data_IF_679573672566
#
_entry.id   IF_679573672566
#
_cell.length_a   1.000
_cell.length_b   1.000
_cell.length_c   1.000
_cell.angle_alpha   90.00
_cell.angle_beta   90.00
_cell.angle_gamma   90.00
#
_symmetry.space_group_name_H-M   'P 1'
#
loop_
_entity.id
_entity.type
_entity.pdbx_description
1 polymer ?
#
# COMPACT_ATOMS: atom_id res chain seq x y z
N UNK A 1 24.30 2.62 20.09
CA UNK A 1 24.88 3.65 19.25
C UNK A 1 26.80 3.90 19.43
N UNK A 2 27.56 3.04 18.31
CA UNK A 2 29.02 2.48 18.19
C UNK A 2 29.42 4.33 17.56
N UNK A 3 30.79 4.68 18.63
CA UNK A 3 31.36 6.22 17.99
C UNK A 3 32.35 5.29 17.10
N UNK A 4 32.92 5.88 16.22
CA UNK A 4 33.71 5.60 15.00
C UNK A 4 34.64 6.57 14.85
N UNK A 5 35.98 6.06 15.01
CA UNK A 5 37.14 7.21 14.27
C UNK A 5 37.46 6.46 13.09
N UNK A 6 37.92 7.60 12.22
CA UNK A 6 38.53 7.71 11.21
C UNK A 6 40.06 7.56 11.12
N UNK A 7 40.73 6.22 11.30
CA UNK A 7 42.05 5.61 11.21
C UNK A 7 43.05 6.47 10.02
N UNK A 8 43.99 6.60 10.41
CA UNK A 8 45.19 7.47 9.35
C UNK A 8 45.01 6.38 8.23
N UNK A 9 44.68 4.61 8.08
CA UNK A 9 44.44 3.95 6.82
C UNK A 9 43.13 4.39 6.38
N UNK A 10 42.20 5.11 6.80
CA UNK A 10 41.44 5.52 5.82
C UNK A 10 39.81 4.52 6.30
N UNK A 11 40.09 3.81 6.97
CA UNK A 11 38.95 3.11 8.07
C UNK A 11 38.77 3.13 9.10
N UNK A 12 37.07 3.11 9.14
CA UNK A 12 36.45 3.35 10.33
C UNK A 12 36.80 2.21 11.56
N UNK A 13 37.43 2.63 12.51
CA UNK A 13 37.49 2.13 13.70
C UNK A 13 36.72 2.05 14.74
N UNK A 14 36.54 1.25 15.93
CA UNK A 14 35.65 1.56 16.95
C UNK A 14 36.44 2.27 18.02
N UNK A 15 35.84 3.56 18.51
CA UNK A 15 36.68 3.96 19.96
C UNK A 15 36.58 3.51 20.83
N UNK A 16 37.60 3.05 21.28
CA UNK A 16 38.14 1.81 22.51
C UNK A 16 37.37 0.84 22.80
N UNK A 17 38.06 -0.54 22.87
CA UNK A 17 37.01 -1.31 23.35
C UNK A 17 36.10 -2.08 23.08
N UNK A 18 35.32 -1.47 22.55
CA UNK A 18 34.12 -2.01 21.79
C UNK A 18 34.49 -3.03 20.57
N UNK A 19 34.28 -4.77 21.05
CA UNK A 19 34.30 -5.38 19.64
C UNK A 19 32.90 -5.65 19.16
N UNK A 20 32.95 -5.16 18.12
CA UNK A 20 32.04 -5.68 16.96
C UNK A 20 31.60 -6.84 17.17
N UNK A 21 30.54 -7.27 17.74
CA UNK A 21 29.74 -8.52 18.13
C UNK A 21 28.89 -8.10 16.20
N UNK A 22 29.98 -9.15 15.29
CA UNK A 22 29.50 -9.62 13.92
C UNK A 22 28.35 -10.02 14.49
N UNK A 23 27.44 -9.60 14.59
CA UNK A 23 25.90 -10.72 14.90
C UNK A 23 26.32 -11.35 12.95
N UNK A 24 26.61 -12.79 12.75
CA UNK A 24 25.79 -13.47 11.94
C UNK A 24 24.89 -13.21 10.99
N UNK A 25 25.60 -12.86 9.45
CA UNK A 25 23.96 -12.09 9.13
C UNK A 25 23.09 -13.39 8.30
N UNK A 26 22.66 -14.27 9.10
CA UNK A 26 21.60 -15.18 9.17
C UNK A 26 20.53 -13.80 9.03
N UNK A 27 20.16 -13.28 7.59
CA UNK A 27 19.37 -13.31 6.72
C UNK A 27 18.04 -13.39 8.24
N UNK A 28 17.16 -12.30 8.21
CA UNK A 28 16.00 -12.15 8.65
C UNK A 28 15.17 -13.31 7.63
N UNK A 29 13.64 -13.81 8.06
CA UNK A 29 13.35 -14.36 7.04
C UNK A 29 12.23 -13.11 6.32
N UNK A 30 12.63 -12.72 4.94
CA UNK A 30 11.81 -11.99 4.33
C UNK A 30 10.93 -11.03 5.05
N UNK A 31 9.59 -11.70 5.26
CA UNK A 31 8.76 -11.21 5.76
C UNK A 31 8.83 -9.95 7.13
N UNK A 32 9.82 -11.07 7.49
CA UNK A 32 9.98 -10.09 9.42
C UNK A 32 11.24 -9.18 8.85
N UNK A 33 11.87 -8.70 7.53
CA UNK A 33 13.06 -7.79 7.16
C UNK A 33 11.64 -7.03 7.19
N UNK A 34 10.90 -7.39 6.51
CA UNK A 34 9.70 -6.37 5.52
C UNK A 34 9.20 -5.64 6.93
N UNK A 35 8.71 -6.48 7.86
CA UNK A 35 7.97 -5.75 9.03
C UNK A 35 8.97 -4.68 9.98
N UNK A 36 9.56 -5.44 10.12
CA UNK A 36 10.95 -4.76 10.81
C UNK A 36 11.10 -2.87 10.05
N UNK A 37 11.15 -3.30 8.63
CA UNK A 37 12.09 -2.21 7.90
C UNK A 37 11.12 -1.25 7.84
N UNK A 38 9.75 -1.99 7.65
CA UNK A 38 7.97 -0.56 8.06
C UNK A 38 8.28 0.17 9.36
N UNK A 39 8.21 -1.17 10.20
CA UNK A 39 8.06 -0.16 11.39
C UNK A 39 8.97 0.66 12.07
N UNK A 40 9.99 0.30 11.41
CA UNK A 40 11.12 1.57 11.54
C UNK A 40 11.56 2.44 11.04
N UNK A 41 11.13 2.82 9.72
CA UNK A 41 11.09 3.67 8.75
C UNK A 41 9.82 4.76 9.16
N UNK A 42 8.95 4.22 9.17
CA UNK A 42 7.07 4.55 10.17
C UNK A 42 7.46 5.50 11.32
N UNK A 43 8.34 4.75 12.48
CA UNK A 43 8.66 5.32 13.58
C UNK A 43 9.66 6.83 13.40
N UNK A 44 10.71 6.44 12.18
CA UNK A 44 11.47 7.27 12.33
C UNK A 44 11.01 8.97 11.24
N UNK A 45 10.15 8.50 10.24
CA UNK A 45 9.83 9.40 9.78
C UNK A 45 8.12 10.29 10.75
N UNK A 46 7.64 9.37 11.56
CA UNK A 46 6.85 10.12 12.10
C UNK A 46 7.43 11.22 13.25
N UNK A 47 8.39 10.56 13.66
CA UNK A 47 9.05 11.26 14.32
C UNK A 47 9.93 12.71 14.12
N UNK A 48 10.39 12.50 12.60
CA UNK A 48 11.41 13.22 12.22
C UNK A 48 9.98 14.75 11.67
N UNK A 49 8.88 14.34 11.11
CA UNK A 49 7.96 14.59 10.77
C UNK A 49 7.21 15.91 12.10
N UNK A 50 7.32 15.40 13.36
CA UNK A 50 7.02 15.76 14.60
C UNK A 50 5.35 15.09 14.82
N UNK A 51 4.74 13.81 13.98
CA UNK A 51 3.52 13.25 14.23
C UNK A 51 4.07 12.48 15.60
N UNK A 52 2.97 12.87 15.97
CA UNK A 52 2.77 11.88 17.18
C UNK A 52 1.70 10.11 17.56
N UNK A 53 0.94 10.76 16.55
CA UNK A 53 -0.56 10.39 15.91
C UNK A 53 -0.78 9.46 14.42
N UNK A 54 -1.34 8.59 14.28
CA UNK A 54 -1.71 8.15 12.86
C UNK A 54 -3.13 8.67 12.51
N UNK A 55 -3.00 8.58 11.63
CA UNK A 55 -4.95 7.56 10.85
C UNK A 55 -4.95 6.93 9.78
N UNK A 56 -5.89 6.22 9.42
CA UNK A 56 -5.76 5.38 8.44
C UNK A 56 -7.59 4.93 7.62
N UNK A 57 -7.78 5.06 6.84
CA UNK A 57 -9.09 4.81 6.32
C UNK A 57 -8.94 3.09 6.38
N UNK A 58 -10.20 2.35 7.04
CA UNK A 58 -10.41 1.01 7.54
C UNK A 58 -11.56 0.62 6.36
N UNK A 59 -10.93 -0.04 5.33
CA UNK A 59 -12.35 -0.49 4.27
C UNK A 59 -12.85 -2.00 4.66
N UNK A 60 -12.13 -2.69 5.26
CA UNK A 60 -12.56 -3.65 5.62
C UNK A 60 -11.52 -4.91 4.53
N UNK A 61 -11.16 -4.31 3.83
CA UNK A 61 -9.84 -4.50 2.93
C UNK A 61 -8.56 -5.44 3.46
N UNK A 62 -7.35 -5.87 3.01
CA UNK A 62 -6.18 -6.76 3.70
C UNK A 62 -5.29 -5.40 3.62
N UNK A 63 -5.12 -4.43 2.42
CA UNK A 63 -4.28 -3.54 2.41
C UNK A 63 -4.52 -2.74 4.14
N UNK A 64 -5.80 -2.51 4.09
CA UNK A 64 -6.27 -1.14 5.28
C UNK A 64 -5.61 -1.59 6.67
N UNK A 65 -6.07 -3.25 6.82
CA UNK A 65 -5.64 -3.62 7.79
C UNK A 65 -4.16 -4.01 8.24
N UNK A 66 -3.49 -4.08 7.04
CA UNK A 66 -2.06 -4.59 7.14
C UNK A 66 -1.38 -2.99 7.30
N UNK A 67 -1.65 -2.02 6.89
CA UNK A 67 -1.63 -0.82 7.26
C UNK A 67 -1.57 -0.37 8.89
N UNK A 68 -2.70 -0.35 9.04
CA UNK A 68 -3.75 -0.22 10.72
C UNK A 68 -2.09 -1.10 11.42
N UNK A 69 -2.11 -2.50 11.17
CA UNK A 69 -1.27 -3.51 12.23
C UNK A 69 0.06 -2.86 12.06
N UNK A 70 0.95 -2.59 11.00
CA UNK A 70 2.10 -1.56 10.84
C UNK A 70 1.85 -1.03 11.86
N UNK A 71 1.58 -0.26 11.53
CA UNK A 71 1.29 1.51 12.64
C UNK A 71 0.74 1.00 13.96
N UNK A 72 0.37 0.40 14.22
CA UNK A 72 0.30 -0.30 15.68
C UNK A 72 1.35 -0.81 16.53
N UNK A 73 1.94 -1.70 15.22
CA UNK A 73 3.24 -2.35 15.94
C UNK A 73 4.65 -1.18 15.79
N UNK A 74 4.41 -0.07 15.26
CA UNK A 74 5.44 0.81 15.26
C UNK A 74 4.79 2.09 16.25
N UNK A 75 3.93 2.75 16.69
CA UNK A 75 3.60 3.97 17.66
C UNK A 75 3.07 3.08 18.45
N UNK A 76 2.43 2.19 18.34
CA UNK A 76 1.42 1.96 19.53
C UNK A 76 0.35 2.00 19.43
N UNK A 77 -0.64 1.39 19.91
CA UNK A 77 -1.99 1.40 19.84
C UNK A 77 -3.29 2.61 20.11
N UNK A 78 -2.51 3.26 20.81
CA UNK A 78 -3.28 4.66 21.31
C UNK A 78 -2.73 5.96 20.68
N UNK A 79 -2.15 5.75 19.63
CA UNK A 79 -1.26 6.73 18.83
C UNK A 79 -1.83 6.25 16.99
N UNK A 80 -2.76 5.09 17.34
CA UNK A 80 -3.37 4.85 15.93
C UNK A 80 -5.04 4.52 15.92
N UNK A 81 -5.04 5.59 14.74
CA UNK A 81 -7.37 5.56 14.44
C UNK A 81 -7.20 5.33 13.22
N UNK A 82 -8.25 4.49 13.26
CA UNK A 82 -9.32 3.79 12.46
C UNK A 82 -10.51 4.85 11.94
N UNK A 83 -10.54 4.92 10.81
CA UNK A 83 -11.61 5.57 10.32
C UNK A 83 -12.79 4.88 9.33
N UNK A 84 -13.49 4.28 9.47
CA UNK A 84 -14.75 3.56 8.46
C UNK A 84 -15.46 4.42 7.86
N UNK A 85 -15.50 4.66 6.49
CA UNK A 85 -16.35 5.22 5.64
C UNK A 85 -17.48 4.76 5.07
N UNK A 86 -18.46 4.18 5.53
CA UNK A 86 -19.34 3.41 4.55
C UNK A 86 -20.27 4.21 3.26
N UNK A 87 -20.63 3.45 2.08
CA UNK A 87 -20.90 4.24 0.86
C UNK A 87 -22.22 3.11 0.61
N UNK A 88 -23.04 3.67 -0.22
CA UNK A 88 -24.19 2.41 -0.76
C UNK A 88 -23.27 1.14 -1.43
N UNK A 89 -22.47 0.79 -1.34
CA UNK A 89 -21.95 -0.12 -2.08
C UNK A 89 -20.92 -0.55 -1.02
N UNK A 90 -20.81 0.03 0.15
CA UNK A 90 -20.03 -0.76 1.11
C UNK A 90 -20.69 -1.85 1.72
N UNK A 91 -20.54 -2.97 1.94
CA UNK A 91 -21.20 -4.31 1.87
C UNK A 91 -21.23 -3.91 3.94
N UNK A 92 -22.23 -4.74 4.32
CA UNK A 92 -21.79 -4.50 6.07
C UNK A 92 -20.99 -5.65 6.71
N UNK A 93 -20.47 -6.48 5.90
CA UNK A 93 -19.15 -7.34 6.34
C UNK A 93 -18.39 -6.44 6.33
N UNK A 94 -18.04 -5.55 5.75
CA UNK A 94 -16.84 -4.99 5.25
C UNK A 94 -16.69 -3.36 6.71
N UNK A 95 -17.58 -2.97 6.78
CA UNK A 95 -17.89 -2.41 8.23
C UNK A 95 -17.69 -3.16 9.28
N UNK A 96 -18.32 -4.58 9.47
CA UNK A 96 -17.89 -5.51 10.66
C UNK A 96 -16.65 -6.25 11.18
N UNK A 97 -16.01 -6.24 9.80
CA UNK A 97 -14.50 -6.62 9.21
C UNK A 97 -13.64 -5.33 10.00
N UNK A 98 -14.05 -4.43 9.45
CA UNK A 98 -12.81 -2.87 10.33
C UNK A 98 -13.24 -2.93 11.90
N UNK A 99 -14.46 -3.15 12.35
CA UNK A 99 -15.06 -2.98 13.98
C UNK A 99 -14.37 -4.37 14.40
N UNK A 100 -14.11 -5.80 14.13
CA UNK A 100 -13.31 -6.81 14.67
C UNK A 100 -11.67 -6.34 14.14
N UNK A 101 -11.60 -5.77 13.61
CA UNK A 101 -9.96 -5.12 13.37
C UNK A 101 -9.40 -4.66 14.09
N UNK A 102 -10.27 -3.50 14.78
CA UNK A 102 -9.48 -2.01 15.13
C UNK A 102 -9.87 -2.83 16.89
N UNK A 103 -10.90 -3.45 17.13
CA UNK A 103 -11.42 -4.10 18.19
C UNK A 103 -9.60 -5.33 18.62
N UNK A 104 -9.09 -5.90 17.51
CA UNK A 104 -8.50 -6.76 17.84
C UNK A 104 -6.78 -6.27 18.02
N UNK A 105 -6.73 -5.16 17.19
CA UNK A 105 -5.68 -3.86 17.56
C UNK A 105 -5.59 -3.10 18.60
N UNK A 106 -6.66 -2.92 19.42
CA UNK A 106 -7.17 -2.29 20.69
C UNK A 106 -6.49 -0.65 20.38
N UNK A 107 -7.25 -0.30 19.17
CA UNK A 107 -7.82 0.98 18.43
C UNK A 107 -9.06 1.64 18.52
N UNK A 108 -9.52 2.73 18.56
CA UNK A 108 -10.20 3.39 18.09
C UNK A 108 -10.86 3.44 16.77
N UNK A 109 -11.78 2.89 16.69
CA UNK A 109 -12.93 3.25 15.09
C UNK A 109 -13.52 4.35 15.34
N UNK A 110 -13.80 5.19 13.81
CA UNK A 110 -14.28 5.98 13.80
C UNK A 110 -15.45 6.06 12.66
N UNK A 111 -16.79 5.67 12.70
CA UNK A 111 -17.62 5.50 11.61
C UNK A 111 -18.25 7.22 10.99
N UNK A 112 -18.01 7.37 9.74
CA UNK A 112 -17.87 8.57 9.01
C UNK A 112 -18.55 8.42 7.47
N UNK A 113 -20.05 7.93 7.21
CA UNK A 113 -20.58 7.72 6.02
C UNK A 113 -20.61 8.76 5.25
N UNK A 114 -19.96 8.43 3.65
CA UNK A 114 -20.09 9.53 2.95
C UNK A 114 -21.47 9.74 2.16
N UNK A 115 -22.15 8.61 2.06
CA UNK A 115 -23.35 8.20 1.53
C UNK A 115 -24.25 9.71 1.01
N UNK A 116 -24.13 10.66 2.15
CA UNK A 116 -24.91 11.80 1.98
C UNK A 116 -24.25 12.84 0.82
N UNK A 117 -22.89 13.05 0.97
CA UNK A 117 -21.85 13.54 0.70
C UNK A 117 -21.57 13.65 -1.06
N UNK A 118 -21.51 12.44 -1.29
CA UNK A 118 -21.72 11.50 -2.75
C UNK A 118 -23.32 11.77 -3.34
N UNK A 119 -24.36 11.56 -2.61
CA UNK A 119 -25.34 12.16 -3.15
C UNK A 119 -25.81 13.53 -3.01
N UNK A 120 -25.03 14.55 -2.92
CA UNK A 120 -25.10 15.67 -2.88
C UNK A 120 -24.32 16.49 -3.46
N UNK A 121 -23.33 16.12 -4.23
CA UNK A 121 -22.44 16.34 -4.91
C UNK A 121 -22.62 15.58 -6.77
N UNK A 122 -23.10 14.53 -6.57
CA UNK A 122 -23.48 13.87 -7.88
C UNK A 122 -24.91 14.81 -8.28
N UNK A 123 -25.58 15.67 -7.39
CA UNK A 123 -26.69 16.03 -7.52
C UNK A 123 -26.15 16.96 -8.15
N UNK A 124 -25.04 18.23 -7.50
CA UNK A 124 -25.30 19.05 -7.74
C UNK A 124 -24.20 19.39 -9.27
N UNK A 125 -23.82 18.29 -9.62
CA UNK A 125 -22.94 17.88 -10.89
C UNK A 125 -24.38 17.94 -11.92
N UNK A 126 -24.77 16.75 -11.57
CA UNK A 126 -26.33 16.72 -12.58
C UNK A 126 -27.22 18.48 -13.28
N UNK A 127 -27.35 19.01 -11.86
CA UNK A 127 -27.60 19.95 -11.91
C UNK A 127 -27.19 21.34 -12.61
N UNK A 128 -26.09 21.18 -12.46
CA UNK A 128 -24.63 22.27 -13.33
C UNK A 128 -24.62 21.63 -14.64
N UNK A 129 -24.00 20.27 -15.39
CA UNK A 129 -23.51 19.96 -16.39
C UNK A 129 -24.74 19.23 -16.93
N UNK A 130 -25.91 19.06 -17.16
CA UNK A 130 -27.14 18.32 -17.81
C UNK A 130 -27.18 17.32 -17.78
N UNK A 131 -26.06 16.13 -16.93
CA UNK A 131 -25.50 14.65 -16.97
C UNK A 131 -25.63 14.49 -15.79
N UNK A 132 -25.91 13.09 -15.22
CA UNK A 132 -25.61 12.46 -14.25
C UNK A 132 -24.26 11.73 -14.06
N UNK A 133 -23.37 11.68 -13.10
CA UNK A 133 -22.24 10.66 -13.40
C UNK A 133 -22.55 9.34 -12.91
N UNK A 134 -21.73 9.17 -13.54
CA UNK A 134 -22.41 7.36 -13.70
C UNK A 134 -20.88 6.41 -13.67
N UNK A 135 -20.52 5.67 -13.69
CA UNK A 135 -19.88 4.29 -13.87
C UNK A 135 -18.17 4.89 -13.27
N UNK A 136 -16.97 5.25 -13.43
CA UNK A 136 -15.81 5.30 -13.04
C UNK A 136 -15.78 6.70 -12.31
N UNK A 137 -16.68 7.52 -12.51
CA UNK A 137 -16.83 9.13 -12.51
C UNK A 137 -17.41 8.76 -11.20
N UNK A 138 -18.45 8.24 -11.08
CA UNK A 138 -19.14 8.22 -9.56
C UNK A 138 -18.06 7.25 -8.93
N UNK A 139 -17.56 6.18 -8.91
CA UNK A 139 -16.44 5.44 -8.46
C UNK A 139 -15.20 6.41 -8.07
N UNK A 140 -14.94 7.26 -8.90
CA UNK A 140 -13.81 7.91 -8.18
C UNK A 140 -14.05 9.02 -7.54
N UNK A 141 -15.46 9.96 -7.57
CA UNK A 141 -15.75 10.57 -6.90
C UNK A 141 -16.46 10.10 -5.57
N UNK A 142 -16.81 8.70 -4.83
CA UNK A 142 -16.48 8.48 -3.65
C UNK A 142 -14.57 8.21 -3.24
N UNK A 143 -14.13 7.82 -4.11
CA UNK A 143 -12.46 7.35 -3.43
C UNK A 143 -12.17 8.99 -2.77
N UNK A 144 -12.63 10.45 -3.58
CA UNK A 144 -12.53 11.50 -3.44
C UNK A 144 -13.29 11.48 -2.10
N UNK A 145 -14.11 11.83 -1.92
CA UNK A 145 -14.83 12.00 -0.83
C UNK A 145 -14.37 11.37 0.50
N UNK A 146 -13.93 9.71 0.27
CA UNK A 146 -13.00 9.25 1.60
C UNK A 146 -12.11 10.20 1.85
N UNK A 147 -11.21 10.63 0.57
CA UNK A 147 -9.78 11.07 0.63
C UNK A 147 -9.69 12.49 1.26
N UNK A 148 -10.84 13.15 1.14
CA UNK A 148 -10.93 14.13 1.51
C UNK A 148 -11.34 14.72 2.71
N UNK A 149 -12.43 13.82 3.41
CA UNK A 149 -12.40 13.26 5.11
C UNK A 149 -11.36 12.85 5.58
N UNK A 150 -10.62 12.42 5.28
CA UNK A 150 -9.45 11.90 6.12
C UNK A 150 -8.20 12.95 6.00
N UNK A 151 -8.43 13.56 4.68
CA UNK A 151 -7.29 14.99 5.04
C UNK A 151 -7.61 16.19 6.04
N UNK A 152 -9.27 16.34 6.15
CA UNK A 152 -9.90 17.03 6.73
C UNK A 152 -9.64 16.40 8.55
N UNK A 153 -9.73 15.12 8.09
CA UNK A 153 -9.48 14.60 10.01
C UNK A 153 -8.56 14.93 10.16
N UNK A 154 -7.24 14.54 9.24
CA UNK A 154 -5.70 14.98 9.36
C UNK A 154 -5.60 16.41 10.29
N UNK A 155 -5.90 17.29 9.05
CA UNK A 155 -5.70 18.83 9.53
C UNK A 155 -6.12 18.95 10.81
N UNK A 156 -7.69 18.85 11.03
CA UNK A 156 -8.04 19.16 12.46
C UNK A 156 -7.13 18.60 13.48
N UNK A 157 -6.90 17.14 13.68
CA UNK A 157 -6.01 16.84 14.88
C UNK A 157 -5.04 16.52 14.81
N UNK A 158 -4.28 16.78 13.96
CA UNK A 158 -3.25 16.54 13.99
C UNK A 158 -2.43 15.35 13.34
N UNK A 159 -3.39 14.84 13.04
CA UNK A 159 -2.73 13.04 13.03
C UNK A 159 -2.13 13.06 11.58
N UNK A 160 -0.80 11.91 10.81
CA UNK A 160 -0.60 11.44 9.57
C UNK A 160 -1.28 10.67 9.46
N UNK A 161 -1.96 11.13 7.94
CA UNK A 161 -2.99 10.31 7.65
C UNK A 161 -2.06 9.43 6.70
N UNK A 162 -2.11 7.94 6.68
CA UNK A 162 -0.96 7.02 6.01
C UNK A 162 -2.12 6.37 5.30
N UNK A 163 -1.56 6.29 3.59
CA UNK A 163 -2.02 5.77 2.81
C UNK A 163 -1.92 4.21 2.60
N UNK A 164 -2.78 3.50 1.75
CA UNK A 164 -3.23 1.68 1.91
C UNK A 164 -2.55 1.24 0.74
N UNK A 165 -2.26 2.02 -0.70
CA UNK A 165 -1.94 1.36 -1.79
C UNK A 165 -0.62 0.56 -1.32
N UNK A 166 -0.97 -0.06 -2.53
CA UNK A 166 0.29 -1.51 -2.61
C UNK A 166 1.10 -1.30 -4.24
N UNK A 167 2.25 -1.97 -4.08
CA UNK A 167 2.63 -1.64 -5.24
C UNK A 167 2.44 -2.07 -6.52
N UNK A 168 1.34 -3.37 -6.66
CA UNK A 168 0.89 -3.77 -7.74
C UNK A 168 -0.03 -2.41 -8.29
N UNK A 169 -1.13 -2.22 -7.33
CA UNK A 169 -1.68 -1.29 -7.53
C UNK A 169 -1.30 -0.03 -8.18
N UNK A 170 -0.40 0.83 -7.40
CA UNK A 170 0.41 1.62 -7.85
C UNK A 170 1.23 1.83 -9.04
N UNK A 171 2.01 -0.11 -9.65
CA UNK A 171 2.15 -0.06 -10.67
C UNK A 171 1.62 0.55 -11.82
N UNK A 172 0.36 -0.36 -11.94
CA UNK A 172 -0.54 -0.20 -13.45
C UNK A 172 -1.40 0.94 -12.75
N UNK A 173 -1.89 1.69 -11.89
CA UNK A 173 -2.46 3.05 -11.37
C UNK A 173 -3.88 2.55 -11.67
N UNK A 174 -4.28 1.65 -10.38
CA UNK A 174 -5.34 1.03 -10.00
C UNK A 174 -5.09 1.67 -9.03
N UNK A 175 -5.75 2.98 -8.94
CA UNK A 175 -5.88 3.68 -7.73
C UNK A 175 -6.65 5.57 -8.39
N UNK A 176 -7.00 6.31 -7.23
CA UNK A 176 -7.66 7.26 -7.26
C UNK A 176 -6.88 8.58 -7.26
N UNK A 177 -6.67 9.35 -7.94
CA UNK A 177 -6.05 10.73 -7.67
C UNK A 177 -6.93 11.88 -6.78
N UNK A 178 -6.23 12.02 -5.71
CA UNK A 178 -6.90 12.83 -4.46
C UNK A 178 -7.88 12.44 -3.60
N UNK A 179 -8.00 10.80 -4.26
CA UNK A 179 -9.04 10.00 -3.21
C UNK A 179 -7.87 8.76 -2.75
N UNK A 180 -7.99 7.49 -2.48
CA UNK A 180 -7.26 6.91 -2.26
C UNK A 180 -5.48 6.86 -2.34
N UNK A 181 -4.92 7.77 -2.78
CA UNK A 181 -3.42 8.12 -3.16
C UNK A 181 -3.63 9.68 -2.37
N UNK A 182 -4.23 10.30 -1.59
CA UNK A 182 -4.06 11.14 -0.45
C UNK A 182 -3.82 10.16 0.73
N UNK A 183 -2.43 11.72 1.23
CA UNK A 183 -2.01 10.91 2.40
C UNK A 183 -0.58 11.66 2.60
N UNK A 184 -0.05 10.93 3.58
CA UNK A 184 1.28 11.94 3.97
C UNK A 184 2.61 10.56 3.64
N UNK A 185 2.52 9.21 3.70
CA UNK A 185 2.98 8.16 3.60
C UNK A 185 2.52 7.01 3.24
N UNK A 186 3.36 6.45 2.86
CA UNK A 186 2.82 4.85 1.94
C UNK A 186 3.36 3.67 2.57
N UNK A 187 2.92 3.13 3.56
CA UNK A 187 3.70 1.53 4.23
C UNK A 187 3.77 0.57 2.99
N UNK A 188 2.92 0.50 2.27
CA UNK A 188 2.43 -0.45 1.22
C UNK A 188 3.54 -0.58 -0.01
N UNK A 189 3.71 0.68 -0.65
CA UNK A 189 3.86 1.15 -1.85
C UNK A 189 4.95 0.48 -2.43
N UNK A 190 5.82 -0.33 -1.46
CA UNK A 190 7.01 -0.88 -2.25
C UNK A 190 6.53 -2.74 -1.77
N UNK A 191 6.00 -3.37 -1.16
CA UNK A 191 4.82 -4.43 -1.26
C UNK A 191 3.94 -4.99 -2.69
N UNK A 192 4.29 -5.74 -2.82
CA UNK A 192 3.42 -6.76 -3.86
C UNK A 192 1.78 -7.29 -3.25
N UNK A 193 1.05 -7.18 -3.90
CA UNK A 193 -0.63 -7.59 -3.51
C UNK A 193 -0.42 -9.28 -2.80
N UNK A 194 0.58 -10.21 -3.32
CA UNK A 194 1.24 -11.34 -2.86
C UNK A 194 1.85 -11.34 -1.48
N UNK A 195 2.83 -10.36 -1.25
CA UNK A 195 3.53 -10.15 -0.54
C UNK A 195 2.66 -9.44 0.72
N UNK A 196 1.39 -8.41 0.48
CA UNK A 196 0.48 -7.97 1.68
C UNK A 196 -0.17 -8.92 1.61
N UNK A 197 -0.28 -10.40 1.44
CA UNK A 197 -1.51 -11.51 2.11
C UNK A 197 0.02 -12.10 3.09
N UNK A 198 0.68 -12.34 2.53
CA UNK A 198 2.34 -13.21 3.52
C UNK A 198 2.04 -12.16 4.41
N UNK A 199 2.88 -10.70 4.26
CA UNK A 199 2.86 -10.20 5.52
C UNK A 199 1.84 -10.42 6.79
N UNK A 200 0.48 -10.11 6.15
CA UNK A 200 -0.43 -10.23 6.91
C UNK A 200 -0.54 -11.45 7.80
N UNK A 201 -0.59 -12.86 7.19
CA UNK A 201 -0.39 -13.99 7.77
C UNK A 201 1.10 -13.91 8.55
N UNK A 202 1.80 -13.27 8.40
CA UNK A 202 3.36 -13.62 9.41
C UNK A 202 3.07 -12.31 10.75
N UNK A 203 2.22 -11.88 10.19
CA UNK A 203 2.15 -10.47 11.82
C UNK A 203 0.91 -11.67 12.38
N UNK A 204 -0.29 -12.21 11.97
CA UNK A 204 -0.60 -12.97 12.95
C UNK A 204 0.18 -14.16 13.89
N UNK A 205 0.88 -14.74 12.98
CA UNK A 205 1.89 -15.79 13.38
C UNK A 205 3.04 -14.97 14.01
N UNK A 206 3.85 -14.50 14.48
CA UNK A 206 4.39 -13.59 14.85
C UNK A 206 3.68 -12.82 16.20
N UNK A 207 2.30 -13.01 16.27
CA UNK A 207 2.08 -11.92 17.39
C UNK A 207 0.98 -13.28 17.91
N UNK A 208 1.58 -14.62 17.71
CA UNK A 208 0.46 -15.84 18.36
C UNK A 208 -1.16 -15.82 17.97
N UNK A 209 -1.55 -15.00 17.40
CA UNK A 209 -3.11 -14.68 17.72
C UNK A 209 -3.32 -13.75 16.44
N UNK A 210 -4.49 -14.18 16.13
CA UNK A 210 -5.42 -13.18 15.16
C UNK A 210 -5.40 -11.35 15.68
N UNK A 211 -4.56 -11.22 15.06
CA UNK A 211 -4.88 -9.46 14.77
C UNK A 211 -5.45 -9.07 13.74
N UNK A 212 -4.71 -9.25 12.60
CA UNK A 212 -6.04 -9.42 11.43
C UNK A 212 -6.84 -10.59 11.29
N UNK A 213 -8.60 -10.11 11.16
CA UNK A 213 -8.76 -11.06 10.96
C UNK A 213 -8.85 -12.28 9.82
N UNK A 214 -9.20 -13.72 10.17
CA UNK A 214 -8.90 -14.54 9.06
C UNK A 214 -9.72 -14.10 7.63
N UNK A 215 -10.86 -13.98 8.24
CA UNK A 215 -11.85 -13.33 7.12
C UNK A 215 -11.51 -12.55 6.23
N UNK A 216 -10.52 -11.10 6.48
CA UNK A 216 -10.50 -10.14 5.95
C UNK A 216 -8.90 -10.73 4.93
N UNK A 217 -8.27 -11.96 5.57
CA UNK A 217 -6.85 -12.28 4.74
C UNK A 217 -7.97 -13.38 3.92
N UNK A 218 -8.85 -14.27 3.66
CA UNK A 218 -9.70 -14.76 2.84
C UNK A 218 -10.27 -14.14 2.04
N UNK A 219 -10.56 -12.61 2.03
CA UNK A 219 -11.83 -11.97 1.20
C UNK A 219 -11.47 -11.44 0.35
N UNK A 220 -11.80 -11.67 -1.30
CA UNK A 220 -11.27 -11.72 -2.43
C UNK A 220 -10.87 -10.00 -2.41
N UNK A 221 -9.90 -9.39 -3.12
CA UNK A 221 -9.55 -8.47 -3.23
C UNK A 221 -10.55 -7.12 -4.01
N UNK A 222 -11.46 -6.54 -3.32
CA UNK A 222 -12.26 -5.51 -4.24
C UNK A 222 -12.10 -4.26 -3.62
N UNK A 223 -11.79 -2.77 -4.60
CA UNK A 223 -12.22 -1.65 -4.45
C UNK A 223 -13.45 -0.96 -3.85
N UNK A 224 -14.30 -1.70 -3.87
CA UNK A 224 -16.20 -1.44 -2.86
C UNK A 224 -16.83 0.00 -3.66
N UNK A 225 -16.26 -0.20 -5.14
CA UNK A 225 -16.93 1.26 -5.63
C UNK A 225 -18.29 0.94 -6.43
N UNK A 226 -18.12 -0.04 -6.59
CA UNK A 226 -19.48 -0.06 -7.58
C UNK A 226 -20.31 -1.76 -7.14
N UNK A 227 -21.16 -2.29 -7.40
CA UNK A 227 -22.09 -3.61 -7.14
C UNK A 227 -21.04 -4.88 -7.61
N UNK A 228 -20.78 -5.65 -6.43
CA UNK A 228 -20.13 -6.95 -7.36
C UNK A 228 -18.82 -6.75 -7.64
N UNK A 229 -18.58 -5.41 -7.52
CA UNK A 229 -16.92 -5.35 -7.59
C UNK A 229 -16.23 -6.10 -7.08
N UNK A 230 -15.28 -6.56 -8.36
CA UNK A 230 -13.58 -7.41 -8.11
C UNK A 230 -12.61 -6.72 -8.63
N UNK A 231 -11.22 -7.15 -8.45
CA UNK A 231 -10.17 -6.55 -8.99
C UNK A 231 -9.80 -7.15 -10.07
N UNK A 232 -9.99 -8.76 -10.10
CA UNK A 232 -9.72 -9.36 -10.99
C UNK A 232 -10.74 -8.72 -12.25
N UNK A 233 -11.83 -8.03 -12.31
CA UNK A 233 -12.76 -7.75 -13.50
C UNK A 233 -11.94 -6.55 -14.67
N UNK A 234 -10.91 -6.02 -13.66
CA UNK A 234 -10.04 -5.60 -14.19
C UNK A 234 -8.46 -5.52 -14.61
N UNK A 235 -8.05 -6.22 -13.69
CA UNK A 235 -6.63 -6.87 -13.76
C UNK A 235 -6.66 -8.36 -14.00
N UNK A 236 -5.30 -8.50 -14.24
CA UNK A 236 -4.55 -10.10 -14.16
C UNK A 236 -4.99 -10.25 -12.80
N UNK A 237 -5.20 -12.21 -12.57
CA UNK A 237 -5.55 -11.83 -10.98
C UNK A 237 -3.82 -11.73 -9.93
N UNK A 238 -3.87 -11.36 -8.96
CA UNK A 238 -2.64 -10.83 -8.52
C UNK A 238 -1.30 -11.77 -8.42
N UNK A 239 -1.54 -13.16 -8.27
CA UNK A 239 0.17 -14.34 -8.37
C UNK A 239 0.27 -13.55 -10.19
N UNK A 240 -0.19 -13.79 -11.19
CA UNK A 240 0.55 -13.45 -12.48
C UNK A 240 0.84 -11.86 -12.88
N UNK A 241 0.26 -10.96 -12.27
CA UNK A 241 0.23 -9.92 -12.07
C UNK A 241 1.81 -9.31 -11.68
N UNK A 242 1.88 -9.82 -10.10
CA UNK A 242 2.80 -9.11 -9.66
C UNK A 242 4.50 -10.06 -9.89
N UNK A 243 4.26 -11.45 -10.45
CA UNK A 243 5.14 -11.69 -11.46
C UNK A 243 5.62 -11.13 -12.61
N UNK A 244 5.14 -10.64 -13.62
CA UNK A 244 4.73 -9.64 -14.91
C UNK A 244 6.15 -8.16 -14.34
N UNK A 245 5.25 -7.58 -13.22
CA UNK A 245 5.72 -6.44 -12.67
C UNK A 245 7.51 -7.18 -11.68
N UNK A 246 7.46 -7.89 -11.07
CA UNK A 246 8.87 -8.29 -10.57
C UNK A 246 9.58 -7.97 -12.03
N UNK A 247 9.48 -8.86 -12.94
CA UNK A 247 10.24 -9.20 -14.33
C UNK A 247 10.27 -7.72 -14.96
N UNK A 248 9.43 -6.71 -14.97
CA UNK A 248 9.42 -5.73 -15.85
C UNK A 248 9.77 -4.39 -15.13
N UNK A 249 9.44 -4.15 -13.77
CA UNK A 249 9.53 -2.92 -13.10
C UNK A 249 10.91 -3.31 -12.05
N UNK A 250 11.53 -4.71 -11.81
CA UNK A 250 12.38 -4.47 -10.72
C UNK A 250 13.35 -5.24 -11.95
N UNK A 251 13.21 -6.03 -12.84
CA UNK A 251 14.32 -6.91 -13.23
C UNK A 251 15.56 -7.18 -12.38
N UNK A 252 16.67 -6.95 -13.26
CA UNK A 252 17.96 -6.82 -12.87
C UNK A 252 18.06 -6.85 -11.72
N UNK A 253 17.41 -5.58 -10.94
CA UNK A 253 17.97 -5.60 -9.97
C UNK A 253 17.62 -6.36 -8.61
N UNK A 254 16.76 -7.58 -8.57
CA UNK A 254 16.05 -8.52 -7.85
C UNK A 254 17.27 -9.52 -7.61
N UNK A 255 17.04 -10.42 -6.76
CA UNK A 255 18.12 -11.24 -6.29
C UNK A 255 18.18 -12.52 -7.90
N UNK A 256 19.26 -12.84 -7.94
CA UNK A 256 19.71 -13.80 -9.72
C UNK A 256 18.14 -15.08 -8.81
N UNK A 257 18.30 -15.21 -7.47
CA UNK A 257 16.63 -16.75 -7.67
C UNK A 257 15.67 -16.04 -8.15
N UNK A 258 14.96 -14.97 -7.56
CA UNK A 258 13.72 -14.04 -8.02
C UNK A 258 13.35 -13.48 -9.07
N UNK A 259 14.52 -13.30 -9.86
CA UNK A 259 14.88 -13.03 -11.71
C UNK A 259 14.58 -13.72 -12.10
N UNK A 260 15.84 -15.20 -12.07
CA UNK A 260 14.95 -16.22 -12.62
C UNK A 260 13.77 -16.90 -12.67
N UNK A 261 12.92 -16.41 -11.30
CA UNK A 261 12.23 -17.09 -11.40
C UNK A 261 10.55 -16.27 -11.95
N UNK A 262 10.90 -14.71 -11.97
CA UNK A 262 9.87 -14.28 -12.91
C UNK A 262 10.21 -14.44 -14.12
N UNK A 263 11.18 -14.48 -14.64
CA UNK A 263 11.35 -14.35 -15.96
C UNK A 263 10.94 -15.80 -16.89
N UNK A 264 11.22 -16.92 -16.00
CA UNK A 264 10.52 -18.30 -16.85
C UNK A 264 9.00 -18.06 -16.62
N UNK A 265 8.77 -17.53 -15.09
CA UNK A 265 6.91 -17.50 -15.53
C UNK A 265 6.51 -16.77 -16.72
N UNK A 266 6.97 -15.38 -16.87
CA UNK A 266 6.96 -14.65 -18.23
C UNK A 266 7.11 -15.37 -19.41
N UNK A 267 7.98 -16.33 -19.57
CA UNK A 267 8.29 -16.92 -20.67
C UNK A 267 7.38 -18.50 -20.69
N UNK A 268 6.87 -18.53 -19.62
CA UNK A 268 6.07 -19.84 -19.97
C UNK A 268 4.69 -19.15 -19.98
N UNK A 269 4.04 -17.66 -19.80
CA UNK A 269 2.77 -17.01 -19.74
C UNK A 269 2.50 -16.88 -21.16
N UNK A 270 4.42 -16.31 -21.86
CA UNK A 270 4.08 -15.87 -23.73
C UNK A 270 3.72 -17.00 -24.04
N UNK A 271 4.21 -18.21 -23.84
CA UNK A 271 3.12 -19.70 -24.38
C UNK A 271 2.07 -19.82 -24.72
N UNK A 272 1.21 -19.15 -23.94
CA UNK A 272 -0.23 -19.25 -23.38
C UNK A 272 -1.27 -18.38 -23.69
N UNK A 273 -1.93 -19.21 -24.30
CA UNK A 273 -3.27 -18.47 -25.16
C UNK A 273 -3.33 -17.15 -24.83
N UNK A 274 -3.56 -15.71 -24.72
CA UNK A 274 -3.70 -14.52 -24.49
C UNK A 274 -2.57 -13.94 -23.81
N UNK A 275 -1.48 -14.63 -23.12
CA UNK A 275 -0.37 -14.08 -22.71
C UNK A 275 0.47 -12.90 -22.81
N UNK A 276 0.50 -13.14 -24.23
CA UNK A 276 1.27 -12.16 -24.45
C UNK A 276 1.02 -10.76 -24.34
N UNK A 277 -0.97 -10.32 -25.18
CA UNK A 277 -1.48 -9.72 -24.63
C UNK A 277 -1.63 -9.35 -23.51
N UNK A 278 -1.81 -9.98 -22.37
CA UNK A 278 -1.60 -10.20 -20.68
C UNK A 278 -0.66 -9.02 -20.42
N UNK A 279 0.45 -9.32 -20.93
CA UNK A 279 2.12 -8.98 -20.52
C UNK A 279 2.03 -7.39 -21.39
N UNK A 280 1.86 -6.99 -22.55
CA UNK A 280 1.61 -6.07 -22.91
C UNK A 280 0.66 -5.13 -22.89
N UNK A 281 -0.62 -5.68 -22.05
CA UNK A 281 -1.65 -4.48 -21.37
C UNK A 281 -0.87 -4.31 -20.11
N UNK A 282 -0.38 -5.30 -19.50
CA UNK A 282 0.19 -4.77 -17.51
C UNK A 282 1.59 -3.58 -18.41
N UNK A 283 2.38 -4.00 -19.03
CA UNK A 283 3.42 -3.24 -19.58
C UNK A 283 3.20 -1.74 -20.26
N UNK A 284 1.78 -1.50 -20.65
CA UNK A 284 1.30 -0.37 -21.15
C UNK A 284 0.73 0.62 -19.83
N UNK A 285 -0.63 -0.20 -18.97
CA UNK A 285 -0.83 -0.34 -17.95
C UNK A 285 0.60 0.95 -17.09
N UNK A 286 1.74 0.26 -16.78
CA UNK A 286 3.20 0.82 -15.92
C UNK A 286 3.38 2.01 -16.59
N UNK A 287 3.24 1.85 -17.42
CA UNK A 287 3.81 3.62 -18.78
C UNK A 287 2.76 4.15 -18.05
N UNK A 288 1.44 4.32 -18.59
CA UNK A 288 0.37 5.13 -18.85
C UNK A 288 0.25 5.70 -17.25
N UNK A 289 0.56 5.13 -16.48
CA UNK A 289 -0.16 5.35 -14.71
C UNK A 289 1.02 6.28 -14.22
N UNK A 290 2.45 6.74 -14.85
CA UNK A 290 3.27 7.56 -14.53
C UNK A 290 3.06 8.40 -13.81
N UNK A 291 2.07 9.65 -14.01
CA UNK A 291 1.58 10.78 -13.49
C UNK A 291 1.00 10.71 -12.65
N UNK A 292 0.21 9.29 -12.16
CA UNK A 292 -0.54 8.83 -10.92
C UNK A 292 0.94 8.67 -10.05
N UNK A 293 1.48 8.25 -10.30
CA UNK A 293 2.76 7.78 -9.16
C UNK A 293 3.62 9.08 -8.38
N UNK A 294 3.99 10.24 -9.84
CA UNK A 294 4.08 11.57 -9.57
C UNK A 294 3.16 12.29 -8.35
N UNK A 295 2.36 11.92 -8.22
CA UNK A 295 1.18 12.92 -7.39
C UNK A 295 0.81 11.69 -6.01
N UNK A 296 1.87 10.28 -5.78
CA UNK A 296 1.29 9.63 -4.80
C UNK A 296 2.28 10.26 -3.59
N UNK A 297 2.05 10.06 -2.13
CA UNK A 297 2.66 10.25 -1.35
C UNK A 297 4.22 9.74 -1.54
N UNK A 298 5.36 10.26 -0.87
CA UNK A 298 6.44 9.12 -0.58
C UNK A 298 6.42 7.52 -0.19
N UNK A 299 6.90 6.98 -0.42
CA UNK A 299 6.40 5.60 0.21
C UNK A 299 8.08 4.97 0.68
N UNK A 300 8.03 3.85 1.73
CA UNK A 300 8.98 3.17 2.33
C UNK A 300 9.67 2.21 1.35
N UNK A 301 10.78 2.27 1.31
CA UNK A 301 11.48 1.22 0.58
C UNK A 301 11.84 0.37 1.11
N UNK A 302 11.56 -1.10 0.65
CA UNK A 302 11.84 -2.50 1.58
C UNK A 302 12.52 -3.16 -0.02
N UNK A 303 12.06 -2.75 -1.49
CA UNK A 303 12.46 -4.26 -2.35
C UNK A 303 13.72 -3.40 -3.36
N UNK A 304 14.18 -4.03 -4.27
CA UNK A 304 15.43 -3.30 -4.58
C UNK A 304 14.98 -2.28 -5.26
N UNK A 305 13.29 -2.35 -5.78
CA UNK A 305 13.72 -1.21 -7.11
C UNK A 305 11.81 -0.63 -6.24
N UNK A 306 12.33 0.48 -5.63
CA UNK A 306 10.77 1.13 -5.41
C UNK A 306 10.56 1.98 -6.22
N UNK A 307 9.09 2.90 -6.83
CA UNK A 307 8.65 3.82 -7.08
C UNK A 307 9.29 5.13 -6.43
N UNK A 308 9.01 5.94 -7.40
CA UNK A 308 9.29 7.53 -6.67
C UNK A 308 10.76 8.01 -6.93
N UNK A 309 11.83 7.60 -5.73
CA UNK A 309 12.94 8.13 -6.09
C UNK A 309 14.44 7.27 -6.65
N UNK A 310 13.57 5.63 -6.58
CA UNK A 310 13.92 4.38 -6.83
C UNK A 310 13.52 3.98 -8.84
N UNK A 311 12.76 4.72 -9.17
CA UNK A 311 12.54 4.27 -10.71
C UNK A 311 12.07 5.61 -11.22
N UNK A 312 12.37 6.38 -12.16
CA UNK A 312 12.02 7.86 -12.24
C UNK A 312 11.69 7.82 -13.72
N UNK A 313 10.80 7.76 -14.34
CA UNK A 313 10.65 7.65 -15.77
C UNK A 313 9.68 9.03 -16.47
N UNK A 314 10.14 9.34 -17.57
CA UNK A 314 9.65 10.17 -18.40
C UNK A 314 7.77 10.52 -18.06
N UNK A 315 7.15 11.50 -17.19
CA UNK A 315 5.54 11.33 -17.70
C UNK A 315 4.73 11.60 -19.34
N UNK A 316 5.75 11.83 -20.17
CA UNK A 316 4.84 11.73 -21.68
C UNK A 316 5.85 11.09 -22.36
N UNK A 317 6.36 10.27 -22.15
CA UNK A 317 7.14 9.52 -22.84
C UNK A 317 6.47 8.50 -23.31
N UNK A 318 6.17 8.18 -24.81
CA UNK A 318 5.37 7.40 -25.24
C UNK A 318 6.93 6.36 -25.69
N UNK A 319 6.43 4.91 -25.62
CA UNK A 319 6.97 3.33 -25.96
C UNK A 319 6.33 2.50 -26.56
N UNK A 320 6.75 2.56 -28.08
CA UNK A 320 6.07 1.82 -28.96
C UNK A 320 6.76 0.95 -28.54
#
# INVERSE_FOLDING_TARGET
MYTLELGDDGHFKPVTGEQFKTVPAQGLPTMEFYRQQIVLGLRDYARRCGFKQIVVGSSGGIDSALTLALAVDALGADNVVGVTMPSNYSSAGSVDDSVDLCRNLGIKLYEHPIKELVTTYARQFEASFGEPLKGLALENLQARARGTTLMEFSNAFGHLLLTTGNKSEVSVGYCTLYGDTNGGLGLLGDLYKTEVFELSRHINAHAGRELIPQVIIDKPPSAELAPGQRDDDSLPPYPVLDEILKWHVEGKHLSSKEYAHAAEFVEQLRKQAGGPETIARVQKLVFRSEYKRRQAPPMLRVRPRAFGTGRQMPIAAHYE
#
